data_IF_410447776682
#
_entry.id   IF_410447776682
#
_cell.length_a   1.000
_cell.length_b   1.000
_cell.length_c   1.000
_cell.angle_alpha   90.00
_cell.angle_beta   90.00
_cell.angle_gamma   90.00
#
_symmetry.space_group_name_H-M   'P 1'
#
loop_
_entity.id
_entity.type
_entity.pdbx_description
1 polymer ?
#
# COMPACT_ATOMS: atom_id res chain seq x y z
N UNK A 1 4.06 -9.16 6.76
CA UNK A 1 3.14 -8.61 7.73
C UNK A 1 2.36 -7.70 7.44
N UNK A 2 1.35 -8.01 7.20
CA UNK A 2 -0.07 -7.09 6.79
C UNK A 2 0.26 -6.20 7.46
N UNK A 3 -0.84 -4.68 6.78
CA UNK A 3 -1.15 -3.63 6.80
C UNK A 3 -1.68 -3.59 8.28
N UNK A 4 -1.14 -3.40 9.34
CA UNK A 4 -1.60 -3.73 10.92
C UNK A 4 -1.25 -1.88 11.44
N UNK A 5 -2.23 -1.57 12.15
CA UNK A 5 -1.86 -0.67 13.04
C UNK A 5 -0.57 -0.02 14.35
N UNK A 6 -0.25 -1.05 14.99
CA UNK A 6 0.99 -1.74 15.47
C UNK A 6 1.31 -0.95 14.77
N UNK A 7 2.43 -1.09 13.89
CA UNK A 7 3.46 -0.83 12.83
C UNK A 7 3.36 1.21 12.61
N UNK A 8 1.79 1.32 12.44
CA UNK A 8 2.07 2.39 12.29
C UNK A 8 1.54 3.33 13.42
N UNK A 9 1.22 3.27 14.86
CA UNK A 9 1.31 4.04 15.83
C UNK A 9 2.78 4.33 16.05
N UNK A 10 3.62 3.23 15.82
CA UNK A 10 5.00 3.53 16.58
C UNK A 10 5.73 4.33 15.26
N UNK A 11 5.86 4.28 14.28
CA UNK A 11 6.17 5.46 13.08
C UNK A 11 5.67 6.88 13.52
N UNK A 12 4.32 7.06 13.91
CA UNK A 12 3.69 8.43 14.18
C UNK A 12 3.97 8.74 15.64
N UNK A 13 5.06 8.19 16.47
CA UNK A 13 5.15 8.01 17.93
C UNK A 13 3.98 8.38 19.35
N UNK A 14 2.88 7.48 18.86
CA UNK A 14 1.94 6.63 19.71
C UNK A 14 2.18 5.28 20.06
N UNK A 15 3.23 4.76 20.52
CA UNK A 15 3.19 3.45 20.64
C UNK A 15 2.28 2.54 21.40
N UNK A 16 1.65 3.90 22.64
CA UNK A 16 1.00 3.77 23.28
C UNK A 16 -1.15 3.05 22.81
N UNK A 17 -1.09 3.55 21.59
CA UNK A 17 -2.58 3.72 21.04
C UNK A 17 -3.04 2.61 21.13
N UNK A 18 -4.41 2.52 21.33
CA UNK A 18 -5.27 1.38 21.32
C UNK A 18 -6.31 1.64 20.57
N UNK A 19 -6.84 0.94 19.40
CA UNK A 19 -8.01 1.12 19.15
C UNK A 19 -9.11 0.69 19.80
N UNK A 20 -9.83 0.99 20.10
CA UNK A 20 -11.39 0.93 20.48
C UNK A 20 -12.12 -0.05 19.99
N UNK A 21 -12.09 -0.08 18.63
CA UNK A 21 -13.08 -1.08 18.15
C UNK A 21 -12.51 -1.05 16.90
N UNK A 22 -12.89 -2.08 15.58
CA UNK A 22 -11.61 -2.54 14.72
C UNK A 22 -12.22 -3.45 13.76
N UNK A 23 -12.73 -2.94 12.74
CA UNK A 23 -13.15 -4.25 11.56
C UNK A 23 -12.16 -4.88 11.40
N UNK A 24 -12.20 -5.90 10.71
CA UNK A 24 -10.98 -6.73 10.12
C UNK A 24 -11.83 -6.99 9.02
N UNK A 25 -10.67 -7.35 7.96
CA UNK A 25 -11.45 -7.69 6.37
C UNK A 25 -10.17 -8.62 5.74
N UNK A 26 -10.50 -9.88 5.16
CA UNK A 26 -9.74 -10.58 4.60
C UNK A 26 -8.92 -10.03 3.53
N UNK A 27 -9.90 -9.00 2.65
CA UNK A 27 -9.60 -8.49 1.06
C UNK A 27 -8.98 -6.92 1.65
N UNK A 28 -7.89 -6.46 0.83
CA UNK A 28 -7.78 -4.73 0.94
C UNK A 28 -8.83 -4.12 0.73
N UNK A 29 -9.63 -4.62 -0.92
CA UNK A 29 -10.59 -3.89 -1.25
C UNK A 29 -12.06 -3.55 -0.74
N UNK A 30 -12.09 -4.53 0.70
CA UNK A 30 -13.09 -4.42 1.32
C UNK A 30 -12.67 -3.30 2.22
N UNK A 31 -11.35 -3.05 3.02
CA UNK A 31 -11.09 -1.59 4.03
C UNK A 31 -11.18 -0.77 3.16
N UNK A 32 -10.96 -1.08 2.32
CA UNK A 32 -10.60 0.73 1.17
C UNK A 32 -12.27 0.91 0.78
N UNK A 33 -13.25 0.08 0.44
CA UNK A 33 -14.45 0.32 0.34
C UNK A 33 -15.36 0.69 1.63
N UNK A 34 -14.82 0.14 2.99
CA UNK A 34 -15.55 0.39 4.23
C UNK A 34 -15.37 1.90 4.16
N UNK A 35 -13.87 2.36 4.26
CA UNK A 35 -13.39 3.43 4.37
C UNK A 35 -14.19 4.78 3.82
N UNK A 36 -14.15 4.49 2.01
CA UNK A 36 -14.75 5.31 0.77
C UNK A 36 -16.60 5.36 1.56
N UNK A 37 -16.95 4.24 2.07
CA UNK A 37 -18.62 4.24 2.50
C UNK A 37 -18.38 5.08 3.83
N UNK A 38 -17.55 5.78 4.44
CA UNK A 38 -17.35 6.62 6.12
C UNK A 38 -17.86 5.56 7.00
N UNK A 39 -17.03 4.21 7.09
CA UNK A 39 -17.55 3.37 7.92
C UNK A 39 -15.86 3.35 9.11
N UNK A 40 -15.24 4.36 8.79
CA UNK A 40 -14.26 4.57 9.69
C UNK A 40 -12.76 5.05 8.54
N UNK A 41 -11.43 4.67 9.71
CA UNK A 41 -10.66 5.03 8.78
C UNK A 41 -9.62 3.90 8.50
N UNK A 42 -8.97 3.36 7.46
CA UNK A 42 -7.72 2.74 7.08
C UNK A 42 -6.32 3.34 6.55
N UNK A 43 -5.94 2.29 6.70
CA UNK A 43 -4.12 2.32 6.37
C UNK A 43 -4.51 1.65 5.02
N UNK A 44 -3.40 2.81 4.11
CA UNK A 44 -3.30 2.35 2.73
C UNK A 44 -2.27 2.81 2.21
N UNK A 45 -2.53 2.11 0.85
CA UNK A 45 -0.81 2.21 -0.19
C UNK A 45 -0.88 3.18 -1.00
N UNK A 46 -0.54 4.33 -0.80
CA UNK A 46 -1.11 5.24 -1.28
C UNK A 46 -0.97 5.10 -2.96
N UNK A 47 -0.14 4.54 -3.93
CA UNK A 47 -0.03 3.84 -5.52
C UNK A 47 -1.31 3.32 -5.79
N UNK A 48 -2.34 2.91 -4.80
CA UNK A 48 -3.36 1.92 -4.75
C UNK A 48 -4.77 2.72 -4.53
N UNK A 49 -4.68 4.32 -4.01
CA UNK A 49 -5.68 4.98 -3.43
C UNK A 49 -5.14 6.31 -3.89
N UNK A 50 -4.25 6.49 -5.12
CA UNK A 50 -4.02 7.57 -5.53
C UNK A 50 -5.07 8.56 -6.25
N UNK A 51 -6.15 7.92 -7.22
CA UNK A 51 -7.21 7.99 -7.66
C UNK A 51 -8.21 8.36 -6.83
N UNK A 52 -8.99 7.94 -5.72
CA UNK A 52 -9.95 8.06 -4.70
C UNK A 52 -9.11 9.10 -3.79
N UNK A 53 -7.67 9.62 -3.59
CA UNK A 53 -7.58 11.10 -3.37
C UNK A 53 -7.47 11.99 -4.09
N UNK A 54 -7.52 11.90 -5.29
CA UNK A 54 -7.71 13.14 -6.07
C UNK A 54 -9.34 13.18 -6.25
N UNK A 55 -9.53 12.78 -6.17
CA UNK A 55 -10.94 12.95 -6.57
C UNK A 55 -11.92 13.36 -5.43
N UNK A 56 -11.07 13.33 -4.57
CA UNK A 56 -12.01 13.69 -2.99
C UNK A 56 -13.15 12.58 -2.44
N UNK A 57 -12.61 11.19 -2.61
CA UNK A 57 -13.44 10.32 -2.03
C UNK A 57 -12.65 10.04 -0.87
N UNK A 58 -10.86 9.99 -0.81
CA UNK A 58 -10.59 9.87 0.17
C UNK A 58 -9.56 10.90 0.96
N UNK A 59 -9.69 11.05 1.79
CA UNK A 59 -8.57 12.43 2.11
C UNK A 59 -7.38 11.40 3.09
N UNK A 60 -6.16 11.26 3.20
CA UNK A 60 -4.88 11.32 3.70
C UNK A 60 -4.82 12.37 5.13
N UNK A 61 -4.92 12.38 5.93
CA UNK A 61 -4.84 13.70 7.15
C UNK A 61 -3.55 13.63 7.78
N UNK A 62 -2.70 12.37 7.66
CA UNK A 62 -1.39 12.71 8.02
C UNK A 62 -0.36 12.24 7.28
N UNK A 63 -0.53 12.94 5.78
CA UNK A 63 0.45 12.57 4.76
C UNK A 63 0.79 11.05 4.73
N UNK A 64 1.67 11.01 3.87
CA UNK A 64 2.41 9.22 3.62
C UNK A 64 3.36 9.27 4.34
N UNK A 65 3.35 8.16 5.56
CA UNK A 65 4.24 7.93 6.13
C UNK A 65 5.42 6.50 4.74
N UNK A 66 6.62 6.91 5.30
CA UNK A 66 7.16 5.66 4.51
C UNK A 66 7.41 4.43 5.27
N UNK A 67 7.13 3.67 4.81
CA UNK A 67 6.78 2.31 5.21
C UNK A 67 8.08 1.54 4.57
N UNK A 68 8.97 0.93 5.34
CA UNK A 68 9.58 -0.14 4.74
C UNK A 68 9.33 -1.07 3.78
N UNK A 69 7.87 -1.39 3.60
CA UNK A 69 7.45 -2.19 3.39
C UNK A 69 7.75 -1.88 1.57
N UNK A 70 7.40 -3.22 0.53
CA UNK A 70 7.81 -2.99 -1.10
C UNK A 70 7.33 -3.67 -1.65
N UNK A 71 7.12 -3.72 -3.10
CA UNK A 71 6.44 -5.12 -3.58
C UNK A 71 7.38 -5.53 -4.47
N UNK A 72 7.92 -6.65 -4.43
CA UNK A 72 9.06 -7.25 -4.85
C UNK A 72 8.65 -8.28 -6.27
N UNK A 73 9.26 -8.28 -7.10
CA UNK A 73 9.55 -8.99 -8.41
C UNK A 73 10.24 -10.39 -8.20
N UNK A 74 9.71 -11.77 -7.96
CA UNK A 74 9.92 -12.75 -7.69
C UNK A 74 10.21 -13.52 -9.24
N UNK A 75 11.39 -14.05 -9.44
CA UNK A 75 11.75 -14.55 -10.77
C UNK A 75 12.07 -16.33 -9.93
N UNK A 76 11.30 -17.06 -11.12
CA UNK A 76 11.73 -18.29 -10.40
C UNK A 76 13.03 -19.09 -11.33
N UNK A 77 13.38 -19.96 -10.53
CA UNK A 77 14.70 -20.32 -11.68
C UNK A 77 14.52 -21.02 -13.17
N UNK A 78 13.27 -21.20 -13.17
CA UNK A 78 12.80 -22.07 -14.87
C UNK A 78 12.85 -20.97 -15.70
N UNK A 79 12.69 -19.38 -14.96
CA UNK A 79 12.60 -17.99 -15.70
C UNK A 79 13.84 -17.59 -16.09
N UNK A 80 14.75 -17.94 -15.42
CA UNK A 80 16.54 -16.75 -15.42
C UNK A 80 16.84 -16.72 -16.64
N UNK A 81 16.26 -18.00 -17.49
CA UNK A 81 17.41 -17.96 -19.17
C UNK A 81 16.15 -17.80 -20.00
N UNK A 82 14.56 -17.33 -19.84
CA UNK A 82 13.61 -16.82 -20.46
C UNK A 82 13.62 -15.32 -20.60
N UNK A 83 14.20 -15.00 -21.96
CA UNK A 83 14.11 -13.74 -22.35
C UNK A 83 13.03 -13.15 -22.29
N UNK A 84 11.94 -13.55 -22.66
CA UNK A 84 10.40 -13.05 -22.57
C UNK A 84 10.37 -12.55 -21.08
N UNK A 85 10.47 -13.43 -19.70
CA UNK A 85 10.39 -13.05 -18.04
C UNK A 85 11.09 -12.02 -18.15
N UNK A 86 12.78 -12.00 -18.39
CA UNK A 86 13.42 -11.14 -18.48
C UNK A 86 13.24 -9.31 -19.26
N UNK A 87 12.53 -9.51 -20.38
CA UNK A 87 11.99 -8.04 -20.74
C UNK A 87 10.59 -7.89 -20.56
N UNK A 88 9.74 -8.78 -19.58
CA UNK A 88 8.70 -7.85 -18.57
C UNK A 88 9.46 -7.55 -17.46
N UNK A 89 10.48 -8.15 -16.46
CA UNK A 89 10.79 -8.12 -15.34
C UNK A 89 11.32 -6.43 -15.56
N UNK A 90 12.28 -6.60 -16.53
CA UNK A 90 12.98 -5.06 -17.19
C UNK A 90 11.71 -4.01 -17.36
N UNK A 91 10.89 -4.29 -17.53
CA UNK A 91 9.89 -3.36 -17.89
C UNK A 91 8.90 -2.79 -16.55
N UNK A 92 8.40 -3.83 -16.13
CA UNK A 92 7.90 -3.81 -14.91
C UNK A 92 8.51 -2.87 -13.69
N UNK A 93 9.99 -3.02 -13.88
CA UNK A 93 10.75 -2.18 -13.14
C UNK A 93 10.46 -0.83 -13.88
N UNK A 94 11.23 -0.34 -14.78
CA UNK A 94 10.67 0.55 -15.42
C UNK A 94 9.31 1.61 -14.85
N UNK A 95 8.28 0.77 -15.11
CA UNK A 95 7.28 1.45 -15.06
C UNK A 95 7.26 1.71 -13.20
N UNK A 96 7.66 1.06 -12.53
CA UNK A 96 7.91 1.25 -11.28
C UNK A 96 8.58 2.35 -10.79
N UNK A 97 9.49 2.75 -11.68
CA UNK A 97 10.43 3.44 -11.21
C UNK A 97 9.94 4.97 -11.70
N UNK A 98 9.00 5.09 -12.55
CA UNK A 98 7.96 5.59 -13.09
C UNK A 98 7.31 6.70 -12.16
N UNK A 99 6.37 5.55 -11.52
CA UNK A 99 5.66 5.71 -10.66
C UNK A 99 5.57 6.38 -9.06
N UNK A 100 7.04 6.73 -8.99
CA UNK A 100 7.24 6.93 -8.19
C UNK A 100 7.24 8.19 -7.66
N UNK A 101 6.06 8.71 -6.57
CA UNK A 101 5.78 10.27 -6.44
C UNK A 101 7.02 11.10 -6.36
N UNK A 102 7.47 12.11 -7.09
CA UNK A 102 8.06 12.99 -6.62
C UNK A 102 7.84 13.52 -4.71
N UNK A 103 8.90 13.16 -4.21
CA UNK A 103 9.12 13.35 -3.07
C UNK A 103 8.70 14.85 -2.44
#
# INVERSE_FOLDING_TARGET
LTIDWEPWFRLMGLPEMRMKNTLRFSQYSDVVAAAVAGQGVAIGRLPLLAELLRVGRLVAPFGGVASHMGYFVIVSPRAEDNADAQDFVRWLKAEAALARPAQ
#
